data_IF_199046202316
#
_entry.id   IF_199046202316
#
_cell.length_a   1.000
_cell.length_b   1.000
_cell.length_c   1.000
_cell.angle_alpha   90.00
_cell.angle_beta   90.00
_cell.angle_gamma   90.00
#
_symmetry.space_group_name_H-M   'P 1'
#
loop_
_entity.id
_entity.type
_entity.pdbx_description
1 polymer ?
#
# COMPACT_ATOMS: atom_id res chain seq x y z
N UNK A 1 -2.89 15.30 41.72
CA UNK A 1 -2.06 15.76 40.84
C UNK A 1 -1.12 14.31 40.63
N UNK A 2 -1.22 13.51 39.49
CA UNK A 2 -0.57 12.50 39.12
C UNK A 2 0.96 12.89 39.03
N UNK A 3 1.76 11.99 39.77
CA UNK A 3 2.98 11.96 39.57
C UNK A 3 3.74 11.77 38.58
N UNK A 4 3.76 12.33 37.25
CA UNK A 4 4.57 12.65 36.33
C UNK A 4 5.91 11.76 36.01
N UNK A 5 6.50 12.03 36.98
CA UNK A 5 8.02 11.47 37.34
C UNK A 5 7.83 10.27 37.19
N UNK A 6 6.88 9.40 38.30
CA UNK A 6 6.52 7.49 38.62
C UNK A 6 6.00 7.32 36.98
N UNK A 7 5.25 7.72 37.00
CA UNK A 7 4.61 7.27 34.93
C UNK A 7 5.70 7.35 34.53
N UNK A 8 6.54 8.34 33.80
CA UNK A 8 7.58 8.30 33.01
C UNK A 8 8.53 6.90 33.69
N UNK A 9 8.76 6.43 34.62
CA UNK A 9 9.60 5.69 35.36
C UNK A 9 8.47 4.25 34.97
N UNK A 10 7.83 4.03 35.54
CA UNK A 10 6.89 2.48 34.57
C UNK A 10 6.85 2.57 33.34
N UNK A 11 6.63 3.38 32.71
CA UNK A 11 6.70 3.36 31.24
C UNK A 11 7.87 3.32 30.54
N UNK A 12 9.13 3.61 31.18
CA UNK A 12 10.52 3.28 30.80
C UNK A 12 10.86 1.68 31.35
N UNK A 13 10.45 1.75 32.41
CA UNK A 13 10.09 0.08 32.97
C UNK A 13 9.98 -0.95 31.37
N UNK A 14 8.43 -0.70 31.34
CA UNK A 14 7.86 -1.21 30.43
C UNK A 14 8.50 -1.67 29.12
N UNK A 15 9.17 -0.48 28.26
CA UNK A 15 10.42 -0.48 27.33
C UNK A 15 11.42 -1.08 27.43
N UNK A 16 11.84 -0.96 28.64
CA UNK A 16 13.29 -1.95 29.13
C UNK A 16 12.65 -3.36 29.01
N UNK A 17 11.15 -4.15 29.65
CA UNK A 17 11.30 -5.28 29.54
C UNK A 17 10.79 -5.75 28.09
N UNK A 18 10.32 -4.58 27.12
CA UNK A 18 9.98 -4.58 25.56
C UNK A 18 11.47 -5.16 25.14
N UNK A 19 12.44 -4.76 25.42
CA UNK A 19 14.10 -4.75 25.02
C UNK A 19 14.11 -6.71 25.36
N UNK A 20 13.30 -7.01 26.40
CA UNK A 20 13.67 -8.48 26.47
C UNK A 20 12.96 -9.55 25.99
N UNK A 21 11.91 -8.85 25.63
CA UNK A 21 10.84 -10.05 25.53
C UNK A 21 10.45 -9.67 23.66
N UNK A 22 10.67 -8.48 23.25
CA UNK A 22 9.88 -8.36 21.83
C UNK A 22 11.51 -7.64 21.11
N UNK A 23 12.56 -7.86 21.11
CA UNK A 23 13.78 -7.42 20.68
C UNK A 23 13.65 -6.25 19.77
N UNK A 24 13.11 -7.08 18.47
CA UNK A 24 12.85 -6.43 17.63
C UNK A 24 11.89 -5.61 17.11
N UNK A 25 11.09 -5.11 18.11
CA UNK A 25 10.23 -4.54 18.16
C UNK A 25 10.60 -2.99 18.56
N UNK A 26 11.50 -3.35 19.90
CA UNK A 26 12.35 -2.77 20.88
C UNK A 26 13.45 -1.82 19.89
N UNK A 27 13.92 -2.41 19.59
CA UNK A 27 14.90 -1.78 18.30
C UNK A 27 14.28 -0.94 17.20
N UNK A 28 13.08 -0.83 16.75
CA UNK A 28 12.42 -0.10 15.99
C UNK A 28 12.03 1.15 16.96
N UNK A 29 11.68 0.94 18.08
CA UNK A 29 11.17 2.12 19.30
C UNK A 29 12.35 2.67 19.66
N UNK A 30 13.16 2.20 19.45
CA UNK A 30 14.73 3.14 20.12
C UNK A 30 14.77 4.39 19.61
N UNK A 31 14.42 4.84 18.03
CA UNK A 31 14.70 5.79 17.69
C UNK A 31 12.70 6.63 17.99
N UNK A 32 11.62 6.61 18.69
CA UNK A 32 10.73 7.13 18.79
C UNK A 32 10.95 8.12 19.75
N UNK A 33 10.43 9.02 20.14
CA UNK A 33 10.34 9.73 21.23
C UNK A 33 9.18 9.20 21.79
N UNK A 34 9.06 9.15 23.51
CA UNK A 34 7.91 8.81 24.24
C UNK A 34 7.52 10.23 25.11
N UNK A 35 6.70 10.29 25.27
CA UNK A 35 6.18 11.36 26.03
C UNK A 35 5.01 10.98 27.16
N UNK A 36 4.89 11.52 28.38
CA UNK A 36 3.99 11.19 29.06
C UNK A 36 3.46 12.77 29.07
N UNK A 37 1.58 12.56 29.23
CA UNK A 37 1.12 14.06 28.90
C UNK A 37 -0.28 13.82 29.33
N UNK A 38 -1.20 14.86 29.55
CA UNK A 38 -2.60 14.76 29.63
C UNK A 38 -3.51 14.88 28.58
N UNK A 39 -2.29 15.08 26.94
CA UNK A 39 -4.01 15.55 26.29
C UNK A 39 -3.82 14.46 25.73
N UNK A 40 -3.72 13.32 25.65
CA UNK A 40 -4.21 12.22 25.15
C UNK A 40 -4.87 11.24 26.40
N UNK A 41 -6.27 10.97 25.80
CA UNK A 41 -6.60 9.81 27.16
C UNK A 41 -6.80 8.61 27.46
N UNK A 42 -5.82 7.87 26.80
CA UNK A 42 -5.11 6.87 27.29
C UNK A 42 -3.96 7.07 26.41
N UNK A 43 -3.58 6.52 25.80
CA UNK A 43 -2.35 6.25 24.67
C UNK A 43 -2.45 6.79 23.18
N UNK A 44 -1.94 7.17 22.19
CA UNK A 44 -1.54 7.41 21.14
C UNK A 44 -0.20 7.82 20.52
N UNK A 45 -0.53 7.53 19.28
CA UNK A 45 0.80 7.24 18.19
C UNK A 45 0.70 8.16 16.83
N UNK A 46 1.39 9.07 16.17
CA UNK A 46 1.86 9.17 14.79
C UNK A 46 2.77 8.56 13.87
N UNK A 47 3.74 7.67 14.46
CA UNK A 47 5.20 7.02 14.11
C UNK A 47 5.92 7.45 14.29
N UNK A 48 6.37 8.92 14.98
CA UNK A 48 7.40 9.84 15.34
C UNK A 48 7.38 9.62 16.97
N UNK A 49 6.41 9.60 17.67
CA UNK A 49 5.93 9.53 18.97
C UNK A 49 4.65 8.78 19.18
N UNK A 50 5.12 8.28 20.45
CA UNK A 50 3.95 7.58 21.24
C UNK A 50 3.85 8.50 22.55
N UNK A 51 2.56 8.69 22.88
CA UNK A 51 2.10 9.73 24.00
C UNK A 51 1.38 8.59 25.17
N UNK A 52 1.23 8.75 26.48
CA UNK A 52 0.70 7.97 27.52
C UNK A 52 -0.21 9.04 28.15
N UNK A 53 -1.56 8.68 28.58
CA UNK A 53 -2.04 9.25 29.94
C UNK A 53 -1.57 8.91 31.00
N UNK A 54 -1.47 10.45 31.93
CA UNK A 54 -0.59 9.86 33.07
C UNK A 54 -2.03 9.27 34.37
N UNK A 55 -2.90 9.86 34.14
CA UNK A 55 -4.44 9.26 34.93
C UNK A 55 -4.61 7.84 34.08
N UNK A 56 -4.49 7.12 33.17
CA UNK A 56 -4.55 6.03 32.81
C UNK A 56 -3.87 5.10 32.74
N UNK A 57 -2.35 5.29 33.10
CA UNK A 57 -1.57 5.07 33.54
C UNK A 57 -1.31 4.50 34.94
N UNK A 58 -1.71 5.65 35.76
CA UNK A 58 -1.75 5.13 37.19
C UNK A 58 -2.96 4.62 37.58
N UNK A 59 -4.33 5.02 37.14
CA UNK A 59 -5.48 4.49 37.68
C UNK A 59 -5.82 3.56 36.88
N UNK A 60 -5.42 2.68 35.86
CA UNK A 60 -6.58 2.14 34.48
C UNK A 60 -5.41 0.41 34.32
N UNK A 61 -3.95 0.97 34.66
CA UNK A 61 -3.11 -0.15 34.15
C UNK A 61 -2.26 -1.03 35.50
N UNK A 62 -2.32 -1.67 35.82
CA UNK A 62 -1.11 -2.57 36.43
C UNK A 62 0.02 -2.98 35.85
N UNK A 63 1.47 -2.73 35.95
CA UNK A 63 2.40 -3.31 35.50
C UNK A 63 2.31 -3.72 34.40
N UNK A 64 1.97 -5.15 34.33
CA UNK A 64 1.63 -6.09 33.25
C UNK A 64 0.80 -5.33 32.05
N UNK A 65 0.00 -4.97 32.36
CA UNK A 65 -1.37 -3.88 31.41
C UNK A 65 -0.70 -2.96 30.42
N UNK A 66 0.49 -2.52 31.66
CA UNK A 66 1.39 -1.15 31.17
C UNK A 66 2.03 -1.72 29.83
N UNK A 67 2.68 -3.16 30.02
CA UNK A 67 3.29 -3.67 29.48
C UNK A 67 2.88 -3.73 28.01
N UNK A 68 1.69 -4.53 28.18
CA UNK A 68 0.68 -4.90 26.79
C UNK A 68 0.07 -3.52 26.00
N UNK A 69 -0.23 -2.48 26.76
CA UNK A 69 -0.15 -0.81 26.42
C UNK A 69 1.09 -0.37 25.82
N UNK A 70 1.90 -0.73 25.80
CA UNK A 70 3.23 0.46 25.63
C UNK A 70 3.81 -1.00 24.13
N UNK A 71 3.72 -2.36 24.24
CA UNK A 71 3.44 -3.48 22.84
C UNK A 71 2.47 -3.12 22.39
N UNK A 72 1.22 -2.41 22.63
CA UNK A 72 -0.04 -1.98 20.86
C UNK A 72 0.20 -1.00 20.59
N UNK A 73 0.64 -0.01 21.49
CA UNK A 73 1.46 1.66 20.88
C UNK A 73 2.24 1.20 19.76
N UNK A 74 3.41 0.35 20.12
CA UNK A 74 4.48 -0.15 19.51
C UNK A 74 4.42 -0.47 17.79
N UNK A 75 3.53 -1.81 18.12
CA UNK A 75 2.99 -2.81 17.02
C UNK A 75 1.71 -1.59 15.93
N UNK A 76 1.30 -0.41 16.35
CA UNK A 76 0.63 0.78 15.44
C UNK A 76 1.99 0.84 14.85
N UNK A 77 3.26 1.85 15.41
CA UNK A 77 3.87 2.08 14.58
C UNK A 77 5.61 1.25 13.78
N UNK A 78 5.42 0.24 14.03
CA UNK A 78 6.02 -1.32 13.44
C UNK A 78 5.22 -1.40 12.24
N UNK A 79 4.03 -1.71 12.38
CA UNK A 79 2.89 -1.94 11.34
C UNK A 79 2.24 -1.22 10.61
N UNK A 80 3.09 0.18 10.42
CA UNK A 80 3.04 1.86 9.79
C UNK A 80 1.25 1.91 9.50
N UNK A 81 0.33 1.45 10.74
CA UNK A 81 -1.17 1.98 10.49
C UNK A 81 -1.53 3.29 10.15
N UNK A 82 -0.54 4.25 10.34
CA UNK A 82 -0.65 5.66 10.26
C UNK A 82 -0.74 5.79 8.71
N UNK A 83 0.05 5.33 8.30
CA UNK A 83 0.45 5.83 6.46
C UNK A 83 -0.15 4.70 6.12
N UNK A 84 -0.75 3.34 6.30
CA UNK A 84 -1.62 2.38 5.67
C UNK A 84 -3.21 3.24 5.31
N UNK A 85 -3.60 3.92 6.43
CA UNK A 85 -5.12 4.23 6.13
C UNK A 85 -4.79 4.19 4.49
N UNK A 86 -4.54 5.23 3.92
CA UNK A 86 -5.14 5.80 2.34
C UNK A 86 -6.61 6.03 2.35
N UNK A 87 -6.97 6.82 3.09
CA UNK A 87 -8.36 7.74 2.69
C UNK A 87 -9.74 6.70 3.02
N UNK A 88 -9.22 5.62 3.87
CA UNK A 88 -10.18 4.52 4.53
C UNK A 88 -10.42 5.67 5.47
N UNK A 89 -12.12 4.81 6.30
CA UNK A 89 -12.52 5.96 7.71
C UNK A 89 -11.56 5.65 8.50
N UNK A 90 -11.03 7.00 9.50
CA UNK A 90 -10.40 6.47 10.35
C UNK A 90 -10.86 5.74 12.02
N UNK A 91 -12.52 5.95 12.11
CA UNK A 91 -12.64 4.97 13.30
C UNK A 91 -12.69 3.32 12.86
N UNK A 92 -13.01 2.87 11.75
CA UNK A 92 -13.10 1.78 11.10
C UNK A 92 -11.57 1.00 10.91
N UNK A 93 -10.64 2.19 10.71
CA UNK A 93 -9.31 1.52 9.86
C UNK A 93 -8.56 1.02 11.55
N UNK A 94 -8.68 2.19 12.79
CA UNK A 94 -8.22 1.82 13.99
C UNK A 94 -9.05 0.66 14.61
N UNK A 95 -10.00 0.56 14.55
CA UNK A 95 -11.03 -0.29 15.12
C UNK A 95 -10.22 -2.05 14.32
N UNK A 96 -10.07 -1.86 13.19
CA UNK A 96 -9.35 -3.18 12.33
C UNK A 96 -8.15 -3.33 13.26
N UNK A 97 -7.41 -2.62 13.25
CA UNK A 97 -5.91 -2.62 13.48
C UNK A 97 -6.04 -3.14 14.91
N UNK A 98 -6.78 -2.54 15.73
CA UNK A 98 -6.57 -2.41 17.55
C UNK A 98 -6.98 -4.25 17.43
N UNK A 99 -8.06 -4.82 16.73
CA UNK A 99 -8.56 -6.13 16.97
C UNK A 99 -7.12 -7.46 16.20
N UNK A 100 -6.39 -6.91 15.58
CA UNK A 100 -5.17 -7.26 14.95
C UNK A 100 -4.21 -7.48 16.36
N UNK A 101 -4.01 -6.30 16.44
CA UNK A 101 -2.88 -6.15 17.35
C UNK A 101 -3.23 -6.77 18.95
N UNK A 102 -4.18 -6.78 19.26
CA UNK A 102 -5.06 -6.94 20.68
C UNK A 102 -4.97 -8.67 20.51
N UNK A 103 -5.28 -9.29 19.13
CA UNK A 103 -5.08 -11.01 18.88
C UNK A 103 -4.13 -11.33 19.61
N UNK A 104 -2.61 -10.52 18.58
CA UNK A 104 -1.01 -10.54 18.44
C UNK A 104 -1.00 -10.92 20.04
N UNK A 105 -1.26 -9.70 20.84
CA UNK A 105 -0.97 -9.74 22.00
C UNK A 105 -1.64 -10.40 23.30
N UNK A 106 -2.96 -10.80 23.11
CA UNK A 106 -3.46 -11.95 23.47
C UNK A 106 -2.84 -13.40 23.58
N UNK A 107 -2.82 -13.52 22.39
CA UNK A 107 -1.63 -15.11 21.72
C UNK A 107 -0.24 -14.94 22.37
N UNK A 108 0.45 -14.10 22.73
CA UNK A 108 2.02 -14.06 23.32
C UNK A 108 1.39 -13.98 24.93
N UNK A 109 -0.04 -14.13 25.54
CA UNK A 109 -0.20 -13.92 26.72
C UNK A 109 -0.01 -12.90 27.42
N UNK A 110 0.39 -11.91 27.01
CA UNK A 110 0.28 -10.53 27.83
C UNK A 110 -1.21 -10.11 27.77
N UNK A 111 -1.20 -9.31 29.16
CA UNK A 111 -2.35 -8.39 29.44
C UNK A 111 -2.74 -7.57 29.18
N UNK A 112 -3.78 -6.77 28.43
CA UNK A 112 -3.83 -5.46 28.20
C UNK A 112 -4.87 -4.68 29.35
N UNK A 113 -5.17 -3.74 29.30
CA UNK A 113 -5.92 -2.50 30.03
C UNK A 113 -6.98 -3.01 29.50
N UNK A 114 -8.71 -2.67 29.94
CA UNK A 114 -9.97 -3.12 30.15
C UNK A 114 -10.44 -2.16 28.78
N UNK A 115 -11.20 -2.37 27.99
CA UNK A 115 -11.85 -1.96 27.16
C UNK A 115 -11.53 -1.62 25.98
N UNK A 116 -10.40 -2.28 25.62
CA UNK A 116 -9.44 -3.17 24.39
C UNK A 116 -10.35 -3.63 23.57
N UNK A 117 -10.63 -3.48 22.31
CA UNK A 117 -11.30 -4.13 20.86
C UNK A 117 -10.59 -5.53 20.95
N UNK A 118 -11.61 -6.42 20.45
CA UNK A 118 -11.64 -7.95 20.76
C UNK A 118 -12.40 -8.18 19.52
N UNK A 119 -12.03 -9.01 18.54
CA UNK A 119 -13.04 -9.41 17.54
C UNK A 119 -12.96 -11.37 17.20
N UNK A 120 -13.83 -11.74 17.38
CA UNK A 120 -13.66 -13.63 17.53
C UNK A 120 -12.80 -14.14 16.53
N UNK A 121 -12.98 -13.55 15.55
CA UNK A 121 -12.81 -14.53 13.81
C UNK A 121 -11.23 -13.42 13.69
N UNK A 122 -10.98 -12.38 14.49
CA UNK A 122 -9.52 -11.44 13.99
C UNK A 122 -8.19 -12.71 14.41
N UNK A 123 -7.30 -12.55 12.78
CA UNK A 123 -6.27 -13.41 14.19
C UNK A 123 -5.49 -12.38 13.90
N UNK A 124 -3.77 -12.62 14.47
CA UNK A 124 -2.63 -11.69 13.79
C UNK A 124 -2.18 -12.27 12.55
N UNK A 125 -2.54 -13.15 11.95
CA UNK A 125 -2.12 -13.69 10.57
C UNK A 125 -2.89 -12.78 9.67
N UNK A 126 -4.14 -11.79 9.86
CA UNK A 126 -4.76 -11.24 9.04
C UNK A 126 -4.15 -9.62 8.80
N UNK A 127 -4.23 -9.50 7.40
CA UNK A 127 -3.93 -8.06 7.44
C UNK A 127 -5.23 -6.78 7.18
N UNK A 128 -4.33 -5.47 8.20
CA UNK A 128 -5.22 -4.58 8.27
C UNK A 128 -6.38 -4.36 6.92
N UNK A 129 -6.00 -4.33 6.25
CA UNK A 129 -7.12 -4.21 4.89
C UNK A 129 -8.05 -5.33 4.69
N UNK A 130 -7.91 -6.47 4.65
CA UNK A 130 -8.75 -7.25 4.89
C UNK A 130 -9.27 -7.38 6.21
N UNK A 131 -9.03 -7.15 6.98
CA UNK A 131 -10.16 -7.07 8.23
C UNK A 131 -10.95 -5.89 8.65
N UNK A 132 -10.55 -4.77 7.61
CA UNK A 132 -11.27 -3.52 7.87
C UNK A 132 -12.10 -3.84 6.98
N UNK A 133 -12.07 -4.54 5.51
CA UNK A 133 -12.85 -4.68 4.06
C UNK A 133 -14.01 -5.70 4.96
N UNK A 134 -13.66 -6.89 5.81
CA UNK A 134 -14.79 -6.99 6.32
C UNK A 134 -15.35 -6.94 7.67
N UNK A 135 -15.10 -5.83 8.47
CA UNK A 135 -15.78 -5.28 8.87
C UNK A 135 -16.48 -3.92 8.54
N UNK A 136 -16.14 -3.59 7.12
CA UNK A 136 -16.78 -2.82 6.26
C UNK A 136 -18.20 -3.15 5.99
N UNK A 137 -18.24 -4.63 5.35
CA UNK A 137 -19.10 -5.46 5.08
C UNK A 137 -20.19 -5.52 5.84
N UNK A 138 -19.67 -5.84 6.92
CA UNK A 138 -20.10 -6.39 8.29
C UNK A 138 -19.91 -5.56 9.09
N UNK A 139 -20.64 -4.33 9.17
CA UNK A 139 -20.02 -3.35 10.22
C UNK A 139 -20.21 -3.64 12.05
N UNK A 140 -19.65 -4.01 12.56
CA UNK A 140 -19.73 -3.95 14.16
C UNK A 140 -21.05 -2.98 14.71
N UNK A 141 -22.27 -3.39 15.67
CA UNK A 141 -22.48 -2.91 16.38
C UNK A 141 -22.30 -1.50 17.14
N UNK A 142 -22.75 -0.31 16.57
CA UNK A 142 -22.25 1.07 17.04
C UNK A 142 -22.32 1.08 18.61
N UNK A 143 -21.78 1.76 19.14
CA UNK A 143 -20.87 1.68 20.57
C UNK A 143 -22.34 2.00 21.19
N UNK A 144 -23.22 1.56 22.53
CA UNK A 144 -24.23 1.54 22.94
C UNK A 144 -23.90 3.29 23.68
N UNK A 145 -24.63 4.28 23.25
CA UNK A 145 -24.60 5.60 24.00
C UNK A 145 -25.09 5.02 25.50
N UNK A 146 -23.78 5.53 26.41
CA UNK A 146 -24.78 5.34 27.87
C UNK A 146 -25.94 5.92 27.85
N UNK A 147 -26.98 5.48 28.50
CA UNK A 147 -28.55 5.61 28.57
C UNK A 147 -28.03 7.24 29.88
N UNK A 148 -28.24 8.53 28.87
CA UNK A 148 -28.14 9.27 30.27
C UNK A 148 -29.83 9.89 30.32
N UNK A 149 -30.52 9.34 31.14
CA UNK A 149 -31.92 9.50 31.06
C UNK A 149 -32.41 11.11 31.05
N UNK A 150 -31.03 12.10 31.08
CA UNK A 150 -31.81 13.47 30.98
C UNK A 150 -31.45 14.35 30.09
N UNK A 151 -30.69 13.60 28.39
CA UNK A 151 -30.82 14.49 27.55
C UNK A 151 -31.91 14.62 26.21
N UNK A 152 -32.74 14.99 26.96
CA UNK A 152 -33.94 15.89 25.68
C UNK A 152 -33.37 16.69 24.97
N UNK A 153 -32.16 16.64 24.79
CA UNK A 153 -31.53 17.95 23.69
C UNK A 153 -31.90 17.65 22.00
N UNK A 154 -32.68 18.03 21.66
CA UNK A 154 -32.85 18.11 20.19
C UNK A 154 -31.30 19.12 19.89
N UNK A 155 -30.12 18.84 19.58
CA UNK A 155 -28.81 19.77 18.70
C UNK A 155 -28.46 18.89 17.67
N UNK A 156 -29.12 19.20 16.71
CA UNK A 156 -28.65 19.11 15.37
C UNK A 156 -26.86 19.95 15.59
N UNK A 157 -26.48 18.78 15.71
CA UNK A 157 -24.86 19.29 15.28
C UNK A 157 -25.09 18.46 14.02
N UNK A 158 -24.46 18.98 13.11
CA UNK A 158 -23.73 18.62 11.92
C UNK A 158 -22.06 18.05 12.17
N UNK A 159 -22.41 16.94 12.68
CA UNK A 159 -21.34 16.50 12.65
C UNK A 159 -20.93 15.23 12.23
N UNK A 160 -19.99 14.71 11.21
CA UNK A 160 -19.76 14.30 10.24
C UNK A 160 -19.09 13.16 11.12
N UNK A 161 -19.79 12.38 11.80
CA UNK A 161 -19.50 11.27 12.60
C UNK A 161 -19.47 9.89 11.57
N UNK A 162 -18.65 9.26 11.71
CA UNK A 162 -18.50 8.03 11.41
C UNK A 162 -18.69 6.66 11.81
N UNK A 163 -19.86 6.08 11.32
CA UNK A 163 -21.27 5.25 11.78
C UNK A 163 -20.31 4.21 12.24
N UNK A 164 -19.19 3.81 13.24
CA UNK A 164 -18.46 3.20 13.02
C UNK A 164 -17.68 3.37 14.45
N UNK A 165 -17.58 2.18 15.15
CA UNK A 165 -16.53 2.50 16.67
C UNK A 165 -15.62 2.82 16.61
N UNK A 166 -14.79 3.85 17.27
CA UNK A 166 -13.63 4.08 17.29
C UNK A 166 -12.60 2.69 18.35
N UNK A 167 -11.09 2.65 17.67
CA UNK A 167 -10.51 1.87 18.45
C UNK A 167 -10.28 2.08 19.96
N UNK A 168 -9.09 2.15 20.23
CA UNK A 168 -8.21 2.36 21.52
C UNK A 168 -9.06 1.77 22.81
N UNK A 169 -8.46 1.96 23.81
CA UNK A 169 -9.19 1.72 25.09
C UNK A 169 -10.33 2.22 26.13
N UNK A 170 -10.37 3.38 25.26
CA UNK A 170 -12.03 4.30 25.78
C UNK A 170 -12.64 4.67 24.54
N UNK A 171 -12.00 3.86 23.03
CA UNK A 171 -13.13 4.27 22.34
C UNK A 171 -13.08 5.96 21.47
N UNK A 172 -11.71 6.33 21.83
CA UNK A 172 -11.36 7.43 21.40
C UNK A 172 -10.44 7.16 19.79
N UNK A 173 -9.58 6.31 19.87
CA UNK A 173 -8.88 6.22 18.70
C UNK A 173 -8.03 6.04 19.37
N UNK A 174 -6.61 6.11 18.92
CA UNK A 174 -4.80 5.58 19.37
C UNK A 174 -4.08 5.97 17.82
N UNK A 175 -4.51 6.14 16.80
CA UNK A 175 -3.80 6.31 15.91
C UNK A 175 -3.86 8.28 15.61
N UNK A 176 -3.01 8.59 15.39
CA UNK A 176 -3.48 10.10 15.04
C UNK A 176 -2.73 10.28 13.64
N UNK A 177 -2.63 11.30 12.93
CA UNK A 177 -2.04 11.42 11.76
C UNK A 177 -0.85 11.57 11.42
N UNK A 178 -0.32 10.63 10.35
CA UNK A 178 1.41 10.50 10.12
C UNK A 178 1.63 12.11 10.10
N UNK A 179 3.18 12.16 10.49
CA UNK A 179 4.19 13.26 10.65
C UNK A 179 4.02 13.30 8.66
N UNK A 180 5.06 12.88 8.33
CA UNK A 180 5.58 13.04 6.48
C UNK A 180 6.05 11.68 5.74
N UNK A 181 6.18 11.68 4.92
CA UNK A 181 7.13 10.94 3.63
C UNK A 181 8.15 10.68 3.83
N UNK A 182 9.05 11.66 4.81
CA UNK A 182 10.61 11.86 4.80
C UNK A 182 10.85 10.66 6.23
N UNK A 183 9.58 11.19 7.10
CA UNK A 183 9.77 10.34 8.71
C UNK A 183 8.83 8.97 7.52
N UNK A 184 8.36 8.55 7.41
CA UNK A 184 7.61 7.11 7.24
C UNK A 184 9.31 6.12 6.14
N UNK A 185 10.04 6.81 5.16
CA UNK A 185 10.98 6.59 4.61
C UNK A 185 12.39 6.21 5.80
N UNK A 186 12.37 7.07 6.69
CA UNK A 186 13.47 6.46 7.85
C UNK A 186 13.09 5.19 8.82
N UNK A 187 11.38 5.20 9.48
CA UNK A 187 10.93 4.19 9.76
C UNK A 187 11.20 3.03 8.72
N UNK A 188 10.45 3.36 7.92
CA UNK A 188 11.03 1.61 6.79
C UNK A 188 11.92 0.93 7.13
N UNK A 189 13.19 2.10 6.64
CA UNK A 189 14.97 1.51 6.77
C UNK A 189 15.38 0.88 7.78
N UNK A 190 14.42 1.66 9.25
CA UNK A 190 14.81 1.04 10.78
C UNK A 190 14.27 -0.01 10.91
N UNK A 191 12.85 -0.39 10.63
CA UNK A 191 12.08 -1.68 10.28
C UNK A 191 13.07 -2.81 9.98
N UNK A 192 13.52 -2.38 8.60
CA UNK A 192 14.32 -3.17 8.04
C UNK A 192 15.49 -3.57 8.07
N UNK A 193 16.71 -3.13 8.84
CA UNK A 193 17.39 -3.15 9.52
C UNK A 193 17.24 -3.90 10.87
N UNK A 194 16.40 -3.76 11.60
CA UNK A 194 16.08 -4.19 12.72
C UNK A 194 15.60 -5.84 12.52
N UNK A 195 14.82 -5.91 10.98
CA UNK A 195 14.48 -7.59 10.85
C UNK A 195 15.25 -8.40 10.71
N UNK A 196 16.40 -7.39 9.95
CA UNK A 196 17.62 -8.36 9.57
C UNK A 196 18.68 -8.80 10.85
N UNK A 197 18.39 -7.54 11.95
CA UNK A 197 19.47 -8.13 12.73
C UNK A 197 18.74 -9.40 13.69
N UNK A 198 17.47 -9.39 14.09
CA UNK A 198 16.11 -10.14 14.30
C UNK A 198 16.79 -11.79 13.59
N UNK A 199 16.58 -11.91 12.23
CA UNK A 199 16.84 -12.81 11.46
C UNK A 199 18.43 -13.52 11.91
N UNK A 200 19.23 -12.62 11.67
CA UNK A 200 20.58 -13.14 12.55
C UNK A 200 20.66 -13.28 13.80
N UNK A 201 20.16 -12.91 14.27
CA UNK A 201 20.06 -13.82 15.81
C UNK A 201 19.38 -14.66 15.96
N UNK A 202 18.65 -15.19 14.59
CA UNK A 202 17.82 -16.95 14.97
C UNK A 202 16.31 -16.35 15.93
N UNK A 203 15.71 -14.58 15.67
CA UNK A 203 15.03 -14.49 16.72
C UNK A 203 14.00 -14.24 15.25
N UNK A 204 14.35 -14.27 14.14
CA UNK A 204 12.59 -14.62 12.94
C UNK A 204 11.61 -15.03 13.25
N UNK A 205 10.41 -13.91 13.62
CA UNK A 205 9.05 -14.52 14.21
C UNK A 205 8.55 -14.44 12.78
N UNK A 206 7.02 -14.99 12.36
CA UNK A 206 6.18 -14.58 11.21
C UNK A 206 5.70 -13.57 11.21
N UNK A 207 5.85 -12.26 12.26
CA UNK A 207 5.20 -10.73 12.08
C UNK A 207 6.59 -10.31 11.40
N UNK A 208 8.24 -10.76 11.71
CA UNK A 208 9.15 -9.95 10.97
C UNK A 208 9.19 -10.80 9.26
N UNK A 209 8.80 -11.70 9.39
CA UNK A 209 8.61 -12.24 7.60
C UNK A 209 7.66 -11.10 6.73
N UNK A 210 6.41 -11.05 7.24
CA UNK A 210 5.23 -10.52 7.14
C UNK A 210 5.83 -9.09 7.05
N UNK A 211 5.96 -8.47 7.79
CA UNK A 211 6.44 -6.96 7.65
C UNK A 211 7.40 -6.88 6.55
N UNK A 212 8.64 -7.58 6.73
CA UNK A 212 9.53 -7.70 5.15
C UNK A 212 9.12 -7.97 4.38
N UNK A 213 8.27 -8.34 3.81
CA UNK A 213 7.09 -8.90 2.78
C UNK A 213 6.45 -7.50 2.91
N UNK A 214 5.47 -7.30 3.35
CA UNK A 214 4.94 -5.50 3.54
C UNK A 214 5.43 -4.58 2.89
N UNK A 215 6.86 -4.74 3.23
CA UNK A 215 7.84 -3.17 2.71
C UNK A 215 8.44 -3.60 1.79
N UNK A 216 9.15 -4.88 1.75
CA UNK A 216 9.74 -5.13 0.64
C UNK A 216 8.72 -5.17 -0.78
N UNK A 217 7.66 -5.16 -0.44
CA UNK A 217 6.80 -5.09 -2.08
C UNK A 217 6.96 -3.19 -1.97
N UNK A 218 7.82 -2.94 -3.17
CA UNK A 218 7.34 -1.34 -3.59
C UNK A 218 5.97 -0.79 -3.64
N UNK A 219 5.80 0.03 -2.70
CA UNK A 219 4.00 0.75 -2.84
C UNK A 219 4.38 1.82 -3.54
N UNK A 220 5.35 1.98 -4.96
CA UNK A 220 4.90 2.57 -6.08
C UNK A 220 3.66 1.66 -6.61
N UNK A 221 2.18 2.50 -6.41
CA UNK A 221 1.45 1.71 -7.46
C UNK A 221 1.88 2.21 -8.78
N UNK A 222 1.51 0.85 -9.23
CA UNK A 222 1.74 0.30 -10.43
C UNK A 222 0.97 1.41 -11.72
N UNK A 223 -0.29 2.11 -11.18
CA UNK A 223 -0.81 3.03 -11.65
C UNK A 223 -0.25 4.66 -11.74
N UNK A 224 0.41 4.74 -10.61
CA UNK A 224 1.12 6.33 -10.20
C UNK A 224 2.38 6.29 -11.18
N UNK A 225 3.11 4.78 -11.80
CA UNK A 225 4.12 5.01 -12.58
C UNK A 225 3.80 5.13 -13.66
N UNK A 226 2.64 4.58 -14.47
CA UNK A 226 2.31 4.61 -15.40
C UNK A 226 1.31 6.26 -15.66
N UNK A 227 1.09 6.40 -14.84
CA UNK A 227 0.39 8.09 -15.13
C UNK A 227 1.61 8.78 -15.04
N UNK A 228 2.95 9.33 -14.25
CA UNK A 228 3.72 9.66 -14.30
C UNK A 228 4.27 9.47 -15.72
N UNK A 229 5.17 7.76 -15.90
CA UNK A 229 5.18 7.94 -17.17
C UNK A 229 4.55 8.87 -18.45
N UNK A 230 3.22 8.43 -18.49
CA UNK A 230 2.47 9.27 -19.17
C UNK A 230 2.51 10.55 -19.29
N UNK A 231 2.58 11.06 -18.23
CA UNK A 231 2.07 12.44 -17.79
C UNK A 231 3.78 12.93 -18.71
N UNK A 232 4.87 12.51 -18.40
CA UNK A 232 6.48 12.48 -18.61
C UNK A 232 6.40 12.89 -20.14
N UNK A 233 5.65 11.95 -20.82
CA UNK A 233 5.38 11.94 -22.04
C UNK A 233 4.65 12.78 -23.04
N UNK A 234 3.95 13.41 -22.26
CA UNK A 234 2.89 14.62 -22.54
C UNK A 234 4.11 16.17 -22.67
N UNK A 235 5.01 15.99 -21.72
CA UNK A 235 5.52 17.37 -21.49
C UNK A 235 6.55 17.44 -22.58
N UNK A 236 7.23 16.58 -23.49
CA UNK A 236 8.11 16.83 -24.47
C UNK A 236 7.55 17.87 -25.67
N UNK A 237 7.11 18.88 -25.22
CA UNK A 237 7.16 19.68 -26.89
C UNK A 237 8.66 19.97 -27.05
N UNK A 238 8.69 19.71 -28.70
CA UNK A 238 9.25 20.19 -29.20
C UNK A 238 11.05 19.39 -28.93
N UNK A 239 10.79 17.95 -29.52
CA UNK A 239 11.80 17.35 -29.80
C UNK A 239 12.63 17.12 -31.05
N UNK A 240 13.71 17.51 -31.15
CA UNK A 240 14.39 17.50 -32.31
C UNK A 240 15.14 15.57 -32.50
N UNK A 241 15.06 14.95 -31.76
CA UNK A 241 15.01 14.17 -31.66
C UNK A 241 14.82 12.67 -32.37
N UNK A 242 13.32 12.96 -32.77
CA UNK A 242 12.93 12.11 -33.73
C UNK A 242 12.56 13.42 -35.24
N UNK A 243 13.23 13.27 -36.72
CA UNK A 243 12.50 13.67 -37.82
C UNK A 243 11.78 12.99 -37.82
N UNK A 244 10.68 13.92 -38.51
CA UNK A 244 10.06 13.17 -39.41
C UNK A 244 10.06 12.07 -40.53
N UNK A 245 10.47 10.70 -39.48
CA UNK A 245 10.83 9.93 -40.70
C UNK A 245 10.80 10.12 -42.68
N UNK A 246 9.35 10.52 -43.00
CA UNK A 246 9.32 10.65 -44.34
C UNK A 246 9.88 11.87 -45.28
N UNK A 247 10.66 12.69 -43.78
CA UNK A 247 11.55 13.67 -45.02
C UNK A 247 13.29 13.29 -44.50
N UNK A 248 13.92 12.61 -43.93
CA UNK A 248 14.85 12.16 -43.69
C UNK A 248 15.40 11.60 -44.71
N UNK A 249 15.06 10.44 -45.49
CA UNK A 249 15.09 10.22 -47.07
C UNK A 249 15.40 11.36 -48.06
N UNK A 250 14.91 12.49 -47.82
CA UNK A 250 15.80 13.55 -48.78
C UNK A 250 16.17 14.52 -47.91
N UNK A 251 17.11 14.24 -46.83
CA UNK A 251 18.24 15.23 -46.26
C UNK A 251 17.44 15.99 -45.74
N UNK A 252 16.09 16.45 -45.25
CA UNK A 252 15.31 17.01 -44.16
C UNK A 252 15.18 16.88 -43.32
N UNK A 253 15.27 18.00 -42.00
CA UNK A 253 15.22 17.46 -40.73
C UNK A 253 14.48 18.43 -40.28
N UNK A 254 13.01 18.14 -40.63
CA UNK A 254 12.01 19.17 -39.86
C UNK A 254 11.62 18.56 -38.48
N UNK A 255 11.28 19.56 -37.12
CA UNK A 255 10.73 19.15 -36.28
C UNK A 255 8.96 18.38 -36.38
N UNK A 256 8.78 17.77 -35.94
CA UNK A 256 7.70 17.06 -35.72
C UNK A 256 6.61 17.89 -35.46
N UNK A 257 5.41 18.67 -35.63
CA UNK A 257 4.52 19.27 -35.11
C UNK A 257 3.88 18.58 -34.25
N UNK A 258 4.06 18.06 -32.66
CA UNK A 258 3.07 17.30 -31.46
C UNK A 258 1.94 17.89 -31.59
N UNK A 259 0.59 17.58 -32.00
CA UNK A 259 -0.37 17.35 -31.72
C UNK A 259 -0.65 17.44 -30.12
N UNK A 260 -1.54 18.54 -29.23
CA UNK A 260 -1.93 17.79 -28.11
C UNK A 260 -2.16 17.02 -27.58
N UNK A 261 -2.15 15.86 -28.61
CA UNK A 261 -2.89 14.70 -28.03
C UNK A 261 -1.43 13.84 -28.04
N UNK A 262 -1.13 12.99 -27.00
CA UNK A 262 -0.48 11.84 -25.93
C UNK A 262 -0.33 10.95 -27.63
N UNK A 263 0.22 10.05 -27.74
CA UNK A 263 0.95 9.11 -28.66
C UNK A 263 -0.08 8.20 -27.98
N UNK A 264 -0.01 6.86 -28.98
CA UNK A 264 -0.84 5.85 -28.18
C UNK A 264 -0.22 4.85 -26.80
N UNK A 265 -1.25 4.61 -25.84
CA UNK A 265 -0.48 3.18 -24.63
C UNK A 265 -0.86 1.78 -25.49
N UNK A 266 0.84 1.81 -25.54
CA UNK A 266 0.76 -0.10 -25.84
C UNK A 266 0.68 -0.65 -24.50
N UNK A 267 -0.30 -1.78 -24.36
CA UNK A 267 -0.31 -2.65 -23.23
C UNK A 267 0.20 -4.24 -23.69
N UNK A 268 1.10 -4.78 -23.18
CA UNK A 268 1.22 -6.25 -23.30
C UNK A 268 0.77 -7.10 -22.36
N UNK A 269 -0.42 -7.66 -22.38
CA UNK A 269 -0.94 -8.92 -21.48
C UNK A 269 0.01 -10.52 -21.91
N UNK A 270 0.54 -11.36 -21.18
CA UNK A 270 0.97 -12.39 -21.24
C UNK A 270 -0.35 -13.24 -20.74
N UNK A 271 -0.71 -14.15 -21.64
CA UNK A 271 -2.15 -15.23 -21.29
C UNK A 271 -1.68 -16.48 -20.89
N UNK A 272 -0.18 -16.63 -20.35
CA UNK A 272 0.02 -18.14 -19.52
C UNK A 272 -1.39 -18.05 -18.74
N UNK A 273 -1.25 -19.96 -18.87
CA UNK A 273 -2.36 -19.83 -18.14
C UNK A 273 -1.93 -19.72 -16.34
N UNK A 274 -0.54 -19.45 -15.32
CA UNK A 274 -0.65 -18.91 -14.50
C UNK A 274 -0.91 -17.28 -14.18
N UNK A 275 -1.17 -16.31 -15.25
CA UNK A 275 -1.42 -15.05 -15.41
C UNK A 275 -2.99 -14.15 -14.94
N UNK A 276 -3.80 -15.03 -15.53
CA UNK A 276 -5.13 -15.16 -15.56
C UNK A 276 -6.17 -15.83 -14.62
N UNK A 277 -5.97 -16.24 -13.58
CA UNK A 277 -7.11 -17.12 -13.18
C UNK A 277 -8.16 -16.90 -13.31
N UNK A 278 -8.74 -15.94 -12.34
CA UNK A 278 -10.06 -15.18 -12.22
C UNK A 278 -10.45 -14.10 -12.81
N UNK A 279 -12.10 -14.04 -13.64
CA UNK A 279 -12.44 -12.62 -14.15
C UNK A 279 -12.45 -11.78 -13.13
N UNK A 280 -12.86 -11.41 -12.34
CA UNK A 280 -12.25 -10.25 -11.26
C UNK A 280 -11.09 -9.64 -11.37
N UNK A 281 -9.90 -10.35 -11.41
CA UNK A 281 -8.46 -9.89 -11.31
C UNK A 281 -8.38 -8.90 -12.96
N UNK A 282 -8.87 -9.62 -13.79
CA UNK A 282 -9.29 -8.92 -15.10
C UNK A 282 -10.05 -7.54 -15.06
N UNK A 283 -11.28 -7.34 -14.42
CA UNK A 283 -12.01 -6.63 -14.36
C UNK A 283 -11.36 -5.70 -13.57
N UNK A 284 -10.86 -5.71 -12.43
CA UNK A 284 -10.18 -5.11 -11.54
C UNK A 284 -8.85 -4.04 -12.60
N UNK A 285 -8.10 -4.94 -12.99
CA UNK A 285 -6.87 -4.00 -14.30
C UNK A 285 -7.21 -3.55 -15.19
N UNK A 286 -8.89 -3.84 -15.74
CA UNK A 286 -9.76 -3.02 -16.91
C UNK A 286 -9.80 -1.66 -15.74
N UNK A 287 -10.64 -1.72 -15.00
CA UNK A 287 -11.33 -0.82 -13.93
C UNK A 287 -9.45 0.55 -13.55
N UNK A 288 -8.74 0.18 -12.98
CA UNK A 288 -7.43 0.07 -12.94
C UNK A 288 -6.99 1.24 -13.99
N UNK A 289 -6.25 0.56 -15.37
CA UNK A 289 -6.31 1.04 -16.85
C UNK A 289 -7.09 2.18 -16.96
N UNK A 290 -8.41 2.07 -16.84
CA UNK A 290 -9.68 2.91 -17.54
C UNK A 290 -9.48 4.41 -16.75
N UNK A 291 -9.21 4.09 -14.98
CA UNK A 291 -9.29 5.36 -14.03
C UNK A 291 -7.48 6.32 -14.64
N UNK A 292 -6.40 5.44 -15.23
CA UNK A 292 -5.26 6.37 -15.96
C UNK A 292 -5.82 6.49 -17.47
N UNK A 293 -6.00 5.58 -18.07
CA UNK A 293 -6.97 6.59 -19.12
C UNK A 293 -7.56 7.74 -19.61
N UNK A 294 -8.91 7.81 -18.63
CA UNK A 294 -9.56 8.80 -18.40
C UNK A 294 -8.90 10.11 -18.02
N UNK A 295 -7.87 10.13 -17.21
CA UNK A 295 -6.71 11.00 -16.24
C UNK A 295 -5.35 11.78 -17.71
N UNK A 296 -4.92 10.55 -18.31
CA UNK A 296 -4.17 10.85 -19.21
C UNK A 296 -4.32 11.33 -20.60
N UNK A 297 -5.94 10.95 -21.05
CA UNK A 297 -5.86 10.53 -22.32
C UNK A 297 -5.39 10.73 -23.72
N UNK A 298 -4.58 9.23 -23.43
CA UNK A 298 -4.32 8.59 -24.71
C UNK A 298 -5.14 8.94 -26.01
N UNK A 299 -4.43 8.76 -27.25
CA UNK A 299 -4.92 8.99 -28.60
C UNK A 299 -5.45 7.59 -28.93
N UNK A 300 -5.09 6.48 -28.27
CA UNK A 300 -5.56 4.87 -28.35
C UNK A 300 -5.04 4.09 -27.26
N UNK A 301 -5.58 3.04 -26.78
CA UNK A 301 -5.01 1.82 -26.29
C UNK A 301 -4.96 0.92 -27.20
N UNK A 302 -4.23 0.20 -27.15
CA UNK A 302 -4.31 -1.12 -27.83
C UNK A 302 -3.28 -2.36 -26.75
N UNK A 303 -4.43 -3.56 -26.80
CA UNK A 303 -3.95 -4.24 -25.46
C UNK A 303 -3.40 -5.61 -26.77
N UNK A 304 -2.45 -5.92 -26.31
CA UNK A 304 -1.51 -7.70 -27.46
C UNK A 304 -1.60 -8.27 -26.50
N UNK A 305 -2.40 -9.23 -26.55
CA UNK A 305 -2.38 -10.76 -25.97
C UNK A 305 -1.38 -11.49 -26.35
N UNK A 306 -0.87 -12.01 -25.84
CA UNK A 306 0.57 -12.68 -26.37
C UNK A 306 0.82 -13.88 -25.63
N UNK A 307 0.83 -15.24 -26.23
CA UNK A 307 2.01 -16.51 -25.16
C UNK A 307 2.82 -16.81 -26.18
N UNK A 308 3.16 -17.64 -27.02
CA UNK A 308 4.06 -18.21 -27.43
C UNK A 308 4.28 -17.26 -29.01
N UNK A 309 3.32 -16.63 -29.04
CA UNK A 309 2.89 -15.54 -30.66
C UNK A 309 1.38 -14.32 -30.15
N UNK A 310 1.33 -13.27 -30.84
CA UNK A 310 0.47 -12.98 -30.76
C UNK A 310 -1.04 -13.67 -31.30
N UNK A 311 -1.47 -13.35 -29.87
CA UNK A 311 -3.19 -13.93 -30.22
C UNK A 311 -4.21 -13.73 -30.60
N UNK A 312 -4.21 -12.29 -30.05
CA UNK A 312 -5.20 -10.74 -30.45
C UNK A 312 -4.55 -9.85 -30.49
N UNK A 313 -4.87 -8.32 -30.93
CA UNK A 313 -4.51 -7.39 -30.58
C UNK A 313 -6.44 -6.75 -30.62
N UNK A 314 -6.71 -5.92 -29.05
CA UNK A 314 -7.75 -5.01 -29.35
C UNK A 314 -7.48 -3.87 -29.55
N UNK A 315 -8.23 -2.77 -30.27
CA UNK A 315 -7.71 -1.58 -30.09
C UNK A 315 -8.69 -0.35 -29.62
N UNK A 316 -8.70 0.32 -28.56
CA UNK A 316 -9.52 1.35 -28.05
C UNK A 316 -9.06 2.67 -28.41
N UNK A 317 -10.26 3.09 -28.72
CA UNK A 317 -9.85 5.03 -29.22
C UNK A 317 -10.30 5.25 -28.13
N UNK A 318 -9.80 6.85 -28.51
CA UNK A 318 -10.34 8.07 -28.00
C UNK A 318 -11.57 7.95 -26.92
N UNK A 319 -11.43 8.08 -25.76
CA UNK A 319 -12.52 7.60 -24.81
C UNK A 319 -13.99 6.51 -24.94
N UNK A 320 -12.93 5.22 -25.84
CA UNK A 320 -13.29 4.08 -24.99
C UNK A 320 -13.22 3.43 -24.22
N UNK A 321 -13.89 2.77 -23.43
CA UNK A 321 -13.29 1.74 -22.24
C UNK A 321 -12.21 0.74 -22.95
N UNK A 322 -11.31 0.98 -22.33
CA UNK A 322 -10.24 -0.58 -22.15
C UNK A 322 -10.95 -1.81 -21.33
N UNK A 323 -11.33 -2.96 -22.42
CA UNK A 323 -11.85 -4.34 -21.42
C UNK A 323 -10.93 -5.30 -21.51
N UNK A 324 -10.35 -6.10 -20.69
CA UNK A 324 -9.06 -7.01 -21.08
C UNK A 324 -10.31 -8.49 -21.18
N UNK A 325 -10.46 -9.33 -21.96
CA UNK A 325 -10.94 -10.19 -22.51
C UNK A 325 -10.08 -11.64 -22.37
N UNK A 326 -10.88 -12.76 -21.56
CA UNK A 326 -9.72 -13.76 -20.97
C UNK A 326 -9.46 -14.30 -22.31
N UNK A 327 -7.99 -15.15 -22.59
CA UNK A 327 -7.41 -15.57 -23.72
C UNK A 327 -6.93 -16.98 -23.23
N UNK A 328 -6.81 -18.23 -23.59
CA UNK A 328 -6.08 -18.88 -23.25
C UNK A 328 -4.89 -19.13 -24.40
N UNK A 329 -3.74 -19.32 -23.26
CA UNK A 329 -2.82 -19.48 -24.28
C UNK A 329 -2.20 -20.59 -23.23
N UNK A 330 -0.67 -20.98 -23.59
CA UNK A 330 0.18 -22.49 -23.06
C UNK A 330 1.63 -21.98 -23.33
N UNK A 331 2.05 -20.69 -23.39
CA UNK A 331 3.50 -20.60 -23.45
C UNK A 331 3.82 -19.10 -23.07
N UNK A 332 5.04 -18.87 -23.00
CA UNK A 332 5.61 -17.25 -22.49
C UNK A 332 6.41 -16.82 -23.46
N UNK A 333 6.04 -16.12 -24.50
CA UNK A 333 7.29 -15.37 -25.20
C UNK A 333 7.20 -14.05 -25.30
N UNK A 334 8.12 -13.51 -24.88
CA UNK A 334 7.88 -11.60 -24.76
C UNK A 334 7.97 -11.10 -26.29
N UNK A 335 9.19 -11.74 -27.57
CA UNK A 335 9.65 -11.23 -28.50
C UNK A 335 8.01 -10.64 -29.23
N UNK A 336 7.19 -11.53 -29.62
CA UNK A 336 6.18 -11.38 -30.72
C UNK A 336 5.65 -10.18 -29.96
N UNK A 337 5.34 -9.41 -28.79
CA UNK A 337 4.96 -7.78 -28.49
C UNK A 337 5.80 -6.95 -28.92
N UNK A 338 6.97 -6.81 -28.93
CA UNK A 338 8.16 -6.09 -28.96
C UNK A 338 7.96 -6.04 -30.77
N UNK A 339 7.80 -6.96 -31.13
CA UNK A 339 8.24 -7.07 -32.94
C UNK A 339 6.78 -6.71 -33.15
N UNK A 340 5.71 -6.79 -32.87
CA UNK A 340 4.67 -5.94 -32.99
C UNK A 340 4.45 -4.44 -33.03
N UNK A 341 5.03 -3.85 -31.90
CA UNK A 341 5.82 -2.15 -31.42
C UNK A 341 6.68 -2.10 -32.78
N UNK A 342 7.42 -3.25 -32.87
CA UNK A 342 8.40 -2.10 -34.16
C UNK A 342 7.81 -2.29 -35.82
N UNK A 343 7.21 -3.25 -35.94
CA UNK A 343 6.54 -3.07 -37.21
C UNK A 343 5.02 -2.29 -37.09
N UNK A 344 4.22 -1.88 -36.10
CA UNK A 344 3.98 -0.54 -36.11
C UNK A 344 4.30 0.75 -36.55
N UNK A 345 3.32 1.54 -37.26
CA UNK A 345 3.27 2.45 -37.89
C UNK A 345 2.63 3.74 -36.85
N UNK A 346 2.17 3.45 -35.70
CA UNK A 346 1.54 4.67 -34.92
C UNK A 346 2.79 4.57 -33.84
N UNK A 347 2.28 5.73 -33.67
CA UNK A 347 3.31 6.14 -32.71
C UNK A 347 2.68 6.45 -30.83
N UNK A 348 3.87 5.21 -30.16
CA UNK A 348 3.51 5.04 -29.19
C UNK A 348 4.37 5.96 -28.00
N UNK A 349 3.61 6.89 -26.64
CA UNK A 349 3.65 6.99 -25.65
C UNK A 349 3.92 6.53 -24.76
N UNK A 350 3.82 5.26 -24.58
CA UNK A 350 4.63 4.56 -23.58
C UNK A 350 4.12 2.86 -23.75
N UNK A 351 4.48 2.03 -23.23
CA UNK A 351 4.12 0.45 -23.00
C UNK A 351 4.11 0.39 -21.17
N UNK A 352 3.03 -0.97 -21.00
CA UNK A 352 3.14 -1.69 -19.94
C UNK A 352 2.99 -2.85 -20.65
N UNK A 353 3.82 -3.79 -20.10
CA UNK A 353 3.52 -5.24 -20.39
C UNK A 353 3.45 -6.02 -19.08
N UNK A 354 2.08 -6.68 -18.20
CA UNK A 354 2.10 -7.75 -17.94
C UNK A 354 2.17 -8.95 -17.66
N UNK A 355 3.03 -9.44 -16.95
CA UNK A 355 3.76 -10.82 -16.73
C UNK A 355 4.38 -11.66 -15.17
N UNK A 356 4.45 -13.06 -15.50
CA UNK A 356 5.56 -12.87 -14.35
C UNK A 356 6.58 -13.34 -14.81
N UNK A 357 7.09 -13.35 -15.17
CA UNK A 357 8.42 -13.20 -15.96
C UNK A 357 8.72 -15.02 -16.15
N UNK A 358 8.07 -15.72 -16.17
CA UNK A 358 8.37 -16.85 -16.40
C UNK A 358 8.42 -17.06 -18.24
N UNK A 359 9.59 -16.73 -18.95
CA UNK A 359 9.87 -16.68 -20.46
C UNK A 359 11.47 -16.15 -20.78
N UNK A 360 11.52 -16.17 -22.04
CA UNK A 360 13.32 -15.83 -22.15
C UNK A 360 13.20 -14.64 -22.23
N UNK A 361 13.92 -13.69 -22.19
CA UNK A 361 13.95 -12.16 -21.69
C UNK A 361 15.33 -12.08 -22.45
N UNK A 362 16.12 -12.73 -23.43
CA UNK A 362 17.77 -12.77 -23.33
C UNK A 362 17.52 -12.23 -25.21
N UNK A 363 16.12 -12.23 -26.13
CA UNK A 363 16.39 -12.13 -27.23
C UNK A 363 15.66 -10.29 -27.17
N UNK A 364 14.83 -9.83 -26.09
CA UNK A 364 14.76 -8.68 -26.12
C UNK A 364 15.41 -7.13 -25.91
N UNK A 365 14.98 -5.99 -26.69
CA UNK A 365 16.36 -5.19 -26.89
C UNK A 365 15.06 -4.13 -26.60
N UNK A 366 15.48 -2.74 -25.84
CA UNK A 366 14.65 -1.71 -25.40
C UNK A 366 14.33 -0.69 -26.62
N UNK A 367 12.93 -0.97 -26.76
CA UNK A 367 12.20 -0.72 -27.85
C UNK A 367 12.35 1.21 -28.00
N UNK A 368 13.08 2.08 -27.05
CA UNK A 368 13.08 3.52 -27.18
C UNK A 368 12.14 3.75 -26.32
N UNK A 369 11.28 3.58 -26.02
CA UNK A 369 9.90 3.99 -25.44
C UNK A 369 9.69 3.92 -23.72
N UNK A 370 9.10 5.00 -22.79
CA UNK A 370 8.73 4.11 -21.63
C UNK A 370 8.36 3.11 -21.59
N UNK A 371 8.85 2.50 -20.77
CA UNK A 371 8.54 0.76 -20.42
C UNK A 371 8.21 0.57 -19.06
N UNK A 372 7.22 0.09 -19.02
CA UNK A 372 6.79 -0.43 -16.94
C UNK A 372 6.35 -2.12 -17.67
N UNK A 373 6.61 -3.20 -16.38
CA UNK A 373 6.94 -4.58 -16.26
C UNK A 373 5.92 -4.25 -15.20
N UNK A 374 4.55 -5.04 -15.62
CA UNK A 374 3.70 -5.51 -14.49
C UNK A 374 3.70 -6.94 -14.05
N UNK A 375 4.40 -6.62 -12.66
CA UNK A 375 5.22 -8.39 -12.08
C UNK A 375 4.02 -8.17 -11.48
N UNK A 376 3.74 -9.96 -11.42
CA UNK A 376 2.50 -10.34 -10.90
C UNK A 376 3.22 -11.38 -9.42
N UNK A 377 4.90 -11.51 -9.75
CA UNK A 377 5.61 -11.98 -9.15
C UNK A 377 6.92 -11.65 -8.87
N UNK A 378 7.39 -11.72 -7.44
CA UNK A 378 8.41 -11.14 -6.96
C UNK A 378 10.03 -11.41 -7.72
N UNK A 379 10.00 -10.99 -9.18
CA UNK A 379 11.34 -11.23 -10.08
C UNK A 379 11.34 -9.75 -10.08
N UNK A 380 12.51 -8.75 -9.74
CA UNK A 380 12.70 -7.42 -10.00
C UNK A 380 13.58 -7.71 -11.23
N UNK A 381 14.00 -8.67 -12.05
CA UNK A 381 14.97 -8.12 -13.13
C UNK A 381 14.40 -8.42 -14.24
N UNK A 382 14.10 -7.42 -14.78
CA UNK A 382 13.98 -6.62 -16.34
C UNK A 382 15.03 -6.41 -16.94
N UNK A 383 15.05 -6.44 -18.65
CA UNK A 383 16.01 -6.22 -19.47
C UNK A 383 16.44 -4.83 -19.47
N UNK A 384 15.32 -3.61 -19.35
CA UNK A 384 15.23 -2.29 -19.79
C UNK A 384 14.00 -2.64 -19.02
N UNK A 385 13.56 -0.71 -18.88
CA UNK A 385 12.15 0.06 -18.52
C UNK A 385 12.76 -0.50 -16.57
N UNK A 386 11.10 0.04 -16.05
CA UNK A 386 10.90 0.05 -14.89
C UNK A 386 9.83 -1.07 -14.46
N UNK A 387 10.70 -2.05 -13.08
CA UNK A 387 9.83 -3.35 -12.93
C UNK A 387 8.52 -2.45 -11.85
N UNK A 388 7.52 -2.95 -11.95
CA UNK A 388 6.66 -2.31 -10.98
C UNK A 388 5.73 -3.80 -10.45
N UNK A 389 5.39 -4.59 -9.16
CA UNK A 389 4.24 -5.07 -9.02
C UNK A 389 2.84 -4.98 -8.91
N UNK A 390 2.79 -5.97 -9.86
CA UNK A 390 0.84 -6.02 -9.41
C UNK A 390 0.17 -6.75 -8.85
N UNK A 391 -0.89 -6.09 -8.28
CA UNK A 391 -1.65 -6.94 -6.87
C UNK A 391 -2.75 -7.46 -7.79
N UNK A 392 -2.95 -8.57 -8.78
CA UNK A 392 -4.21 -9.05 -8.70
C UNK A 392 -4.71 -9.91 -8.06
#
# INVERSE_FOLDING_TARGET
>A
MTDISLVEKRVGLAYSKLGIREPFIAAVMSKIKREVTPDVPTAATNGSWVKFSPDFVTDKCTDSQLFGLVLHESLHVVLMHMWRREGRDPRLWNYANDAIINAYIRKRGYELPDGGVFVDWVTESMSSEEVYQKLKDNPPPPPNKPDNPDDDGEGEGEGSGSPYPAGGFDGSGDIEDAVNEATKADLEATIVAAAKMAKECGQGSGLVDRILEDIGKPKVAWTDVLRNMMSESAKDDYTFQRPRRRFVSQGIYLPSLHSDALGGLLIGADVSGSMWGDPTELAQVSAEINAIVSDTRPAFVEVVYCDSAVLRVDRFEHGEEVEFKPCQGGGTRFKPVFDHLEESQDDYCGMIYFTDLYGDLDELMDPGIPCVWGLTHSKDDVPFGTPVPVQL
#
